data_IF_313131167773
#
_entry.id   IF_313131167773
#
_cell.length_a   1.000
_cell.length_b   1.000
_cell.length_c   1.000
_cell.angle_alpha   90.00
_cell.angle_beta   90.00
_cell.angle_gamma   90.00
#
_symmetry.space_group_name_H-M   'P 1'
#
loop_
_entity.id
_entity.type
_entity.pdbx_description
1 polymer ?
#
# COMPACT_ATOMS: atom_id res chain seq x y z
N UNK A 1 -55.28 -24.80 -40.59
CA UNK A 1 -54.69 -25.11 -39.33
C UNK A 1 -53.55 -24.93 -39.52
N UNK A 2 -53.13 -23.46 -39.48
CA UNK A 2 -52.17 -22.37 -38.96
C UNK A 2 -51.49 -22.74 -37.51
N UNK A 3 -50.31 -22.85 -37.65
CA UNK A 3 -49.65 -22.56 -35.61
C UNK A 3 -49.00 -21.69 -36.04
N UNK A 4 -49.48 -20.45 -35.07
CA UNK A 4 -48.15 -19.29 -34.92
C UNK A 4 -47.06 -19.51 -34.28
N UNK A 5 -46.14 -19.81 -34.52
CA UNK A 5 -44.82 -19.50 -34.32
C UNK A 5 -44.56 -18.33 -33.36
N UNK A 6 -44.55 -18.33 -32.08
CA UNK A 6 -44.18 -16.99 -31.24
C UNK A 6 -42.75 -16.92 -30.74
N UNK A 7 -42.16 -15.98 -31.92
CA UNK A 7 -41.14 -15.29 -31.81
C UNK A 7 -40.98 -15.03 -29.81
N UNK A 8 -39.64 -15.58 -29.21
CA UNK A 8 -39.49 -15.39 -27.72
C UNK A 8 -37.86 -14.08 -28.43
N UNK A 9 -38.64 -12.82 -28.17
CA UNK A 9 -37.72 -12.18 -27.90
C UNK A 9 -36.95 -12.03 -27.08
N UNK A 10 -35.89 -12.50 -26.78
CA UNK A 10 -34.97 -12.95 -26.14
C UNK A 10 -34.29 -10.95 -25.21
N UNK A 11 -35.05 -10.77 -24.09
CA UNK A 11 -34.32 -9.75 -23.45
C UNK A 11 -33.78 -9.23 -22.94
N UNK A 12 -32.10 -9.09 -23.76
CA UNK A 12 -30.83 -9.47 -23.15
C UNK A 12 -30.93 -8.82 -22.01
N UNK A 13 -30.98 -9.38 -20.57
CA UNK A 13 -30.23 -8.96 -19.19
C UNK A 13 -29.07 -7.77 -19.00
N UNK A 14 -29.17 -6.68 -18.73
CA UNK A 14 -29.08 -5.84 -18.73
C UNK A 14 -27.58 -5.86 -18.24
N UNK A 15 -26.27 -6.09 -19.00
CA UNK A 15 -25.51 -6.55 -18.58
C UNK A 15 -24.78 -5.48 -17.91
N UNK A 16 -24.77 -5.12 -16.29
CA UNK A 16 -24.16 -4.15 -15.42
C UNK A 16 -22.91 -4.06 -15.73
N UNK A 17 -22.63 -2.84 -16.40
CA UNK A 17 -21.08 -2.20 -16.60
C UNK A 17 -20.58 -2.03 -15.64
N UNK A 18 -19.20 -1.85 -16.18
CA UNK A 18 -18.24 -1.51 -15.09
C UNK A 18 -18.29 -0.21 -15.28
N UNK A 19 -18.31 0.72 -14.14
CA UNK A 19 -18.21 1.72 -13.97
C UNK A 19 -16.99 2.71 -13.82
N UNK A 20 -16.57 3.49 -14.37
CA UNK A 20 -14.95 3.57 -14.52
C UNK A 20 -15.07 5.47 -14.05
N UNK A 21 -14.29 5.69 -13.38
CA UNK A 21 -13.36 7.52 -13.17
C UNK A 21 -12.58 7.27 -13.73
N UNK A 22 -11.90 8.10 -14.58
CA UNK A 22 -10.64 8.47 -14.83
C UNK A 22 -9.56 10.08 -14.05
N UNK A 23 -8.52 10.06 -14.11
CA UNK A 23 -8.02 10.88 -13.44
C UNK A 23 -6.80 10.83 -14.32
N UNK A 24 -6.12 12.03 -14.81
CA UNK A 24 -4.78 12.23 -16.05
C UNK A 24 -5.15 13.71 -16.41
N UNK A 25 -3.94 13.97 -15.99
CA UNK A 25 -3.82 16.08 -16.69
C UNK A 25 -3.85 16.10 -17.98
N UNK A 26 -2.93 14.89 -18.61
CA UNK A 26 -3.29 14.53 -20.04
C UNK A 26 -4.16 14.47 -20.60
N UNK A 27 -5.16 16.02 -21.44
CA UNK A 27 -6.47 15.42 -21.93
C UNK A 27 -6.32 14.57 -22.92
N UNK A 28 -5.76 14.01 -24.08
CA UNK A 28 -5.35 13.48 -25.28
C UNK A 28 -5.37 11.90 -24.36
N UNK A 29 -4.64 11.73 -23.43
CA UNK A 29 -4.87 10.56 -22.90
C UNK A 29 -6.24 9.77 -22.06
N UNK A 30 -6.70 10.91 -21.49
CA UNK A 30 -8.31 10.80 -20.93
C UNK A 30 -9.12 10.69 -21.89
N UNK A 31 -9.28 11.29 -23.31
CA UNK A 31 -9.58 10.74 -24.23
C UNK A 31 -9.97 9.72 -24.71
N UNK A 32 -8.17 9.20 -25.42
CA UNK A 32 -8.16 7.92 -25.55
C UNK A 32 -8.79 6.40 -24.64
N UNK A 33 -8.43 6.75 -23.39
CA UNK A 33 -9.10 6.18 -22.09
C UNK A 33 -10.61 5.58 -22.27
N UNK A 34 -10.98 6.63 -22.47
CA UNK A 34 -12.32 7.49 -22.70
C UNK A 34 -13.06 6.43 -23.87
N UNK A 35 -12.65 6.58 -24.92
CA UNK A 35 -12.51 5.63 -26.36
C UNK A 35 -12.54 4.31 -26.07
N UNK A 36 -11.00 3.96 -25.63
CA UNK A 36 -10.91 2.83 -25.39
C UNK A 36 -11.55 1.61 -24.41
N UNK A 37 -12.34 2.47 -23.13
CA UNK A 37 -13.00 1.51 -22.58
C UNK A 37 -14.53 1.55 -22.81
N UNK A 38 -15.39 2.79 -23.61
CA UNK A 38 -16.73 2.67 -24.18
C UNK A 38 -16.88 1.94 -25.04
N UNK A 39 -15.57 2.11 -26.21
CA UNK A 39 -15.63 0.95 -27.09
C UNK A 39 -15.81 -0.40 -26.59
N UNK A 40 -15.54 -1.04 -25.40
CA UNK A 40 -15.12 -2.17 -24.87
C UNK A 40 -16.17 -2.58 -23.71
N UNK A 41 -17.49 -1.52 -23.62
CA UNK A 41 -18.39 -1.83 -22.91
C UNK A 41 -18.39 -1.08 -21.39
N UNK A 42 -17.61 -0.51 -21.11
CA UNK A 42 -17.42 0.04 -19.64
C UNK A 42 -17.93 2.05 -19.81
N UNK A 43 -18.49 1.97 -18.40
CA UNK A 43 -19.14 3.24 -18.73
C UNK A 43 -18.22 3.86 -17.89
N UNK A 44 -17.98 5.27 -18.71
CA UNK A 44 -16.82 6.02 -18.30
C UNK A 44 -18.03 7.36 -17.21
N UNK A 45 -17.87 6.80 -15.80
CA UNK A 45 -18.78 8.10 -15.27
C UNK A 45 -18.31 9.45 -14.69
N UNK A 46 -16.82 9.87 -15.41
CA UNK A 46 -16.60 11.09 -15.25
C UNK A 46 -15.21 10.84 -15.44
N UNK A 47 -14.58 11.72 -15.69
CA UNK A 47 -12.79 11.88 -15.94
C UNK A 47 -12.43 13.69 -15.20
N UNK A 48 -11.22 13.52 -14.68
CA UNK A 48 -10.46 15.16 -14.28
C UNK A 48 -9.31 15.03 -14.65
N UNK A 49 -8.78 16.01 -14.85
CA UNK A 49 -7.54 16.40 -14.95
C UNK A 49 -6.88 17.07 -13.74
N UNK A 50 -7.14 16.89 -12.07
CA UNK A 50 -6.90 17.48 -11.06
C UNK A 50 -6.92 16.16 -9.82
N UNK A 51 -6.06 16.19 -9.43
CA UNK A 51 -6.38 15.57 -7.81
C UNK A 51 -7.53 15.84 -6.74
N UNK A 52 -7.35 17.18 -6.57
CA UNK A 52 -8.72 18.17 -6.09
C UNK A 52 -9.78 18.11 -6.43
N UNK A 53 -10.32 17.52 -7.49
CA UNK A 53 -11.31 17.64 -8.23
C UNK A 53 -11.67 16.03 -7.81
N UNK A 54 -10.83 15.27 -8.50
CA UNK A 54 -11.26 13.85 -8.61
C UNK A 54 -11.76 13.75 -6.68
N UNK A 55 -10.64 13.60 -6.25
CA UNK A 55 -10.91 13.38 -4.49
C UNK A 55 -12.41 13.62 -4.31
N UNK A 56 -13.01 14.81 -4.81
CA UNK A 56 -14.81 15.24 -4.72
C UNK A 56 -15.49 14.52 -5.68
N UNK A 57 -15.35 14.09 -6.36
CA UNK A 57 -15.97 13.74 -7.50
C UNK A 57 -15.98 12.27 -7.54
N UNK A 58 -15.38 11.35 -7.16
CA UNK A 58 -14.95 9.78 -7.24
C UNK A 58 -16.11 9.45 -5.99
N UNK A 59 -16.25 10.01 -5.26
CA UNK A 59 -17.37 9.50 -3.58
C UNK A 59 -18.95 9.99 -4.01
N UNK A 60 -19.14 11.22 -4.87
CA UNK A 60 -20.40 11.38 -5.40
C UNK A 60 -20.91 10.73 -6.86
N UNK A 61 -19.96 10.09 -7.38
CA UNK A 61 -20.15 9.45 -8.60
C UNK A 61 -20.32 7.94 -8.48
N UNK A 62 -19.83 7.47 -7.39
CA UNK A 62 -19.57 6.02 -7.06
C UNK A 62 -19.21 5.00 -7.91
N UNK A 63 -17.73 5.47 -8.34
CA UNK A 63 -17.46 4.32 -9.67
C UNK A 63 -16.97 2.93 -9.28
N UNK A 64 -16.72 1.82 -9.95
CA UNK A 64 -16.70 0.71 -9.78
C UNK A 64 -15.41 0.51 -9.45
N UNK A 65 -14.90 1.31 -10.26
CA UNK A 65 -12.84 1.40 -10.12
C UNK A 65 -12.50 2.47 -10.79
N UNK A 66 -11.62 3.58 -9.82
CA UNK A 66 -11.33 4.84 -10.74
C UNK A 66 -9.58 3.95 -10.94
N UNK A 67 -9.04 4.74 -12.07
CA UNK A 67 -7.99 4.60 -13.04
C UNK A 67 -7.24 6.27 -12.49
N UNK A 68 -5.75 6.15 -12.40
CA UNK A 68 -5.33 7.02 -11.11
C UNK A 68 -4.17 7.55 -11.46
N UNK A 69 -3.87 8.42 -12.53
CA UNK A 69 -2.82 8.61 -13.19
C UNK A 69 -1.60 8.50 -11.98
N UNK A 70 -0.66 8.29 -11.73
CA UNK A 70 0.52 8.46 -10.50
C UNK A 70 0.86 9.90 -10.52
N UNK A 71 0.90 10.70 -11.44
CA UNK A 71 1.20 12.17 -10.85
C UNK A 71 0.90 12.91 -11.59
N UNK A 72 0.51 14.35 -10.76
CA UNK A 72 -0.63 15.46 -11.35
C UNK A 72 -0.02 16.61 -10.91
N UNK A 73 -0.12 17.60 -11.49
CA UNK A 73 0.24 19.01 -11.02
C UNK A 73 -0.09 19.26 -9.61
N UNK A 74 -0.70 18.91 -9.27
CA UNK A 74 -1.35 19.18 -7.85
C UNK A 74 -1.97 18.13 -6.62
N UNK A 75 -0.93 17.19 -7.32
CA UNK A 75 -0.94 15.74 -6.25
C UNK A 75 -0.62 14.77 -7.24
N UNK A 76 -0.66 13.50 -6.28
CA UNK A 76 -0.38 11.97 -6.85
C UNK A 76 -2.03 11.22 -6.60
N UNK A 77 -2.06 10.45 -7.94
CA UNK A 77 -2.95 9.44 -7.88
C UNK A 77 -3.05 8.53 -6.37
N UNK A 78 -1.49 7.92 -6.14
CA UNK A 78 -1.84 7.47 -4.61
C UNK A 78 -2.73 8.16 -3.51
N UNK A 79 -2.38 9.58 -3.64
CA UNK A 79 -3.36 10.35 -2.47
C UNK A 79 -4.36 10.70 -3.20
N UNK A 80 -5.04 10.26 -3.95
CA UNK A 80 -5.98 10.30 -4.33
C UNK A 80 -7.04 9.06 -3.89
N UNK A 81 -6.04 7.90 -4.43
CA UNK A 81 -6.22 6.49 -3.73
C UNK A 81 -6.66 6.37 -2.43
N UNK A 82 -5.71 6.75 -1.87
CA UNK A 82 -5.95 6.81 -0.18
C UNK A 82 -7.31 7.53 0.52
N UNK A 83 -7.20 8.91 0.32
CA UNK A 83 -8.60 9.58 0.31
C UNK A 83 -10.02 9.23 0.17
N UNK A 84 -9.75 8.30 -0.98
CA UNK A 84 -11.05 7.64 -1.34
C UNK A 84 -11.70 6.64 -1.05
N UNK A 85 -10.33 6.02 -0.79
CA UNK A 85 -11.10 4.06 -0.54
C UNK A 85 -10.54 4.86 0.98
N UNK A 86 -10.58 5.47 1.62
CA UNK A 86 -11.02 5.70 3.57
C UNK A 86 -12.22 6.14 3.32
N UNK A 87 -12.85 6.81 2.22
CA UNK A 87 -14.37 6.97 2.53
C UNK A 87 -15.34 5.54 2.02
N UNK A 88 -14.78 5.27 1.07
CA UNK A 88 -15.58 3.90 0.45
C UNK A 88 -14.32 2.50 0.16
N UNK A 89 -13.92 1.63 1.04
CA UNK A 89 -13.26 0.90 0.77
C UNK A 89 -13.56 -0.18 0.05
N UNK A 90 -14.39 -0.53 -1.19
CA UNK A 90 -15.16 -1.23 -1.82
C UNK A 90 -14.42 -0.98 -3.13
N UNK A 91 -14.37 0.74 -3.27
CA UNK A 91 -13.77 1.20 -4.58
C UNK A 91 -12.62 0.71 -4.82
N UNK A 92 -12.35 0.23 -6.19
CA UNK A 92 -11.14 -0.40 -6.66
C UNK A 92 -10.25 0.69 -7.37
N UNK A 93 -8.90 1.19 -7.31
CA UNK A 93 -8.15 1.88 -7.81
C UNK A 93 -7.29 1.22 -8.37
N UNK A 94 -6.87 1.81 -9.69
CA UNK A 94 -5.69 1.24 -10.63
C UNK A 94 -4.74 2.53 -10.96
N UNK A 95 -3.35 2.33 -10.20
CA UNK A 95 -2.49 3.84 -10.32
C UNK A 95 -2.37 3.20 -11.91
N UNK A 96 -2.07 4.35 -12.74
CA UNK A 96 -1.62 4.10 -14.04
C UNK A 96 -0.59 5.36 -14.37
N UNK A 97 0.47 4.92 -14.76
CA UNK A 97 2.05 5.91 -14.60
C UNK A 97 2.88 5.71 -15.72
N UNK A 98 3.68 6.59 -15.83
CA UNK A 98 4.70 6.75 -16.90
C UNK A 98 5.98 6.27 -16.51
N UNK A 99 6.39 5.86 -15.17
CA UNK A 99 7.75 5.72 -14.03
C UNK A 99 7.35 4.35 -13.49
N UNK A 100 7.88 3.13 -13.64
CA UNK A 100 8.66 2.16 -13.10
C UNK A 100 9.39 2.45 -11.44
N UNK A 101 9.07 2.72 -10.43
CA UNK A 101 9.13 3.76 -9.24
C UNK A 101 8.99 2.75 -8.30
N UNK A 102 9.78 1.89 -7.16
CA UNK A 102 9.93 0.55 -6.14
C UNK A 102 8.83 1.93 -5.01
N UNK A 103 9.00 2.84 -4.72
CA UNK A 103 8.74 3.84 -3.58
C UNK A 103 7.02 3.86 -4.07
N UNK A 104 6.94 4.20 -5.24
CA UNK A 104 5.41 4.60 -5.17
C UNK A 104 4.31 3.15 -5.72
N UNK A 105 5.23 1.80 -6.53
CA UNK A 105 4.54 0.76 -5.87
C UNK A 105 4.28 0.42 -4.62
N UNK A 106 5.50 1.18 -3.55
CA UNK A 106 4.87 0.98 -2.12
C UNK A 106 3.64 1.48 -1.52
N UNK A 107 3.95 2.90 -1.74
CA UNK A 107 2.91 3.46 -1.26
C UNK A 107 1.48 3.25 -2.29
N UNK A 108 1.33 3.04 -3.28
CA UNK A 108 0.19 2.35 -3.96
C UNK A 108 -0.67 0.86 -2.99
N UNK A 109 0.36 0.23 -2.77
CA UNK A 109 0.00 -0.95 -2.07
C UNK A 109 -0.39 -0.45 -0.59
N UNK A 110 0.02 0.68 0.05
CA UNK A 110 -0.53 1.27 1.33
C UNK A 110 -1.53 2.25 1.09
N UNK A 111 -2.34 2.66 -0.03
CA UNK A 111 -2.84 3.49 -0.13
C UNK A 111 -4.15 2.73 -0.45
N UNK A 112 -3.87 1.48 -0.27
CA UNK A 112 -4.92 -0.02 -0.51
C UNK A 112 -5.16 0.09 -2.68
N UNK A 113 -4.32 -0.03 -3.62
CA UNK A 113 -4.73 -0.17 -4.89
C UNK A 113 -4.64 -1.19 -5.21
N UNK A 114 -5.80 -1.37 -5.94
CA UNK A 114 -6.01 -2.88 -6.66
C UNK A 114 -4.25 -3.09 -7.38
N UNK A 115 -3.73 -2.13 -7.52
CA UNK A 115 -2.41 -2.54 -8.86
C UNK A 115 -1.92 -0.93 -9.61
N UNK A 116 -0.80 -1.37 -9.82
CA UNK A 116 0.04 -0.34 -10.36
C UNK A 116 0.81 -0.60 -11.44
N UNK A 117 0.15 0.02 -12.97
CA UNK A 117 0.48 -0.51 -14.30
C UNK A 117 1.31 0.61 -15.18
N UNK A 118 1.93 0.37 -15.52
CA UNK A 118 2.76 1.54 -16.93
C UNK A 118 1.84 1.72 -18.08
N UNK A 119 2.11 3.15 -18.23
CA UNK A 119 1.08 3.48 -19.47
C UNK A 119 1.35 2.65 -21.01
N UNK A 120 2.94 2.17 -20.84
CA UNK A 120 2.95 1.60 -22.05
C UNK A 120 2.60 -0.28 -22.42
N UNK A 121 1.76 -0.32 -21.46
CA UNK A 121 0.88 -2.13 -21.45
C UNK A 121 0.15 -1.57 -22.74
N UNK A 122 -0.03 -2.76 -23.28
CA UNK A 122 -0.71 -3.09 -24.32
C UNK A 122 -2.37 -2.96 -23.96
N UNK A 123 -3.35 -1.93 -25.05
CA UNK A 123 -5.05 -1.88 -24.50
C UNK A 123 -5.61 -3.11 -24.20
N UNK A 124 -5.03 -4.65 -24.55
CA UNK A 124 -6.09 -5.54 -24.34
C UNK A 124 -5.15 -6.28 -23.09
N UNK A 125 -4.38 -5.61 -22.54
CA UNK A 125 -3.67 -5.92 -20.87
C UNK A 125 -4.08 -5.10 -19.65
N UNK A 126 -4.41 -3.95 -20.46
CA UNK A 126 -4.51 -2.80 -19.41
C UNK A 126 -6.66 -3.06 -19.57
N UNK A 127 -7.11 -3.55 -20.42
CA UNK A 127 -8.55 -3.97 -20.15
C UNK A 127 -8.65 -5.40 -19.40
N UNK A 128 -8.28 -6.27 -19.61
CA UNK A 128 -8.11 -7.28 -18.56
C UNK A 128 -7.63 -6.86 -17.14
N UNK A 129 -6.99 -6.50 -17.14
CA UNK A 129 -6.36 -5.62 -15.92
C UNK A 129 -8.05 -5.09 -14.74
N UNK A 130 -8.61 -3.93 -15.62
CA UNK A 130 -9.42 -3.14 -15.32
C UNK A 130 -10.44 -4.37 -14.81
N UNK A 131 -10.94 -5.27 -15.86
CA UNK A 131 -11.84 -6.44 -15.23
C UNK A 131 -11.38 -6.90 -14.05
N UNK A 132 -10.45 -7.34 -14.13
CA UNK A 132 -9.97 -8.33 -12.45
C UNK A 132 -9.68 -7.63 -11.42
N UNK A 133 -9.18 -5.92 -11.53
CA UNK A 133 -9.39 -5.34 -10.83
C UNK A 133 -10.91 -4.52 -9.77
N UNK A 134 -11.42 -4.53 -10.98
CA UNK A 134 -13.16 -4.24 -10.84
C UNK A 134 -13.71 -5.62 -10.10
N UNK A 135 -13.29 -6.55 -10.70
CA UNK A 135 -13.87 -7.84 -9.27
C UNK A 135 -13.22 -8.00 -8.52
N UNK A 136 -12.12 -7.16 -7.68
CA UNK A 136 -11.74 -7.40 -6.45
C UNK A 136 -10.19 -8.23 -6.36
N UNK A 137 -9.72 -8.73 -7.49
CA UNK A 137 -8.51 -9.51 -7.96
C UNK A 137 -7.55 -8.06 -7.93
N UNK A 138 -6.40 -8.76 -6.87
CA UNK A 138 -5.20 -7.73 -6.85
C UNK A 138 -4.01 -8.41 -8.19
N UNK A 139 -3.53 -6.89 -8.48
CA UNK A 139 -2.66 -7.04 -10.05
C UNK A 139 -1.34 -7.33 -9.35
N UNK A 140 -0.88 -6.72 -8.07
CA UNK A 140 0.27 -6.88 -7.90
C UNK A 140 0.41 -8.23 -7.27
N UNK A 141 1.83 -8.38 -7.52
CA UNK A 141 2.99 -9.98 -8.09
C UNK A 141 2.68 -10.62 -6.52
N UNK A 142 2.18 -12.02 -6.43
CA UNK A 142 1.76 -12.61 -5.39
C UNK A 142 2.74 -12.39 -4.14
N UNK A 143 2.11 -12.01 -3.10
CA UNK A 143 2.80 -11.67 -1.61
C UNK A 143 3.48 -10.21 -1.73
N UNK A 144 3.55 -9.59 -2.67
CA UNK A 144 4.42 -8.28 -2.74
C UNK A 144 3.72 -7.34 -1.67
N UNK A 145 1.79 -7.39 -1.94
CA UNK A 145 1.21 -6.58 -0.33
C UNK A 145 1.80 -7.42 1.02
N UNK A 146 2.15 -8.00 1.11
CA UNK A 146 2.39 -8.97 2.30
C UNK A 146 3.86 -8.09 2.79
N UNK A 147 4.79 -8.63 1.66
CA UNK A 147 6.37 -8.30 1.77
C UNK A 147 6.09 -6.76 2.43
N UNK A 148 5.43 -6.07 2.05
CA UNK A 148 5.65 -4.23 2.06
C UNK A 148 4.74 -4.02 3.28
N UNK A 149 3.79 -4.47 3.83
CA UNK A 149 2.66 -4.40 5.14
C UNK A 149 4.19 -4.97 6.55
N UNK A 150 4.57 -6.42 6.51
CA UNK A 150 5.53 -6.98 6.77
C UNK A 150 6.75 -6.35 7.00
N UNK A 151 7.29 -5.36 6.08
CA UNK A 151 7.90 -4.29 6.22
C UNK A 151 8.14 -2.93 6.91
N UNK A 152 6.83 -2.86 6.83
CA UNK A 152 6.36 -1.74 8.08
C UNK A 152 6.28 -2.05 9.17
N UNK A 153 5.73 -3.50 9.54
CA UNK A 153 5.42 -3.35 10.70
C UNK A 153 6.58 -4.37 11.07
N UNK A 154 7.44 -4.87 10.62
CA UNK A 154 8.74 -4.79 11.05
C UNK A 154 9.66 -3.34 10.97
N UNK A 155 9.51 -2.63 12.39
CA UNK A 155 10.34 -1.56 11.73
C UNK A 155 11.94 -1.74 11.20
N UNK A 156 12.57 -1.11 10.29
CA UNK A 156 13.83 -1.55 9.87
C UNK A 156 14.66 -2.11 11.19
N UNK A 157 14.82 -3.08 11.31
CA UNK A 157 15.89 -3.83 12.42
C UNK A 157 16.85 -3.05 11.87
N UNK A 158 17.56 -2.43 12.35
CA UNK A 158 19.16 -1.99 12.36
C UNK A 158 19.84 -2.77 12.30
N UNK A 159 20.33 -3.09 11.45
CA UNK A 159 21.55 -4.64 10.79
C UNK A 159 22.26 -5.04 12.18
N UNK A 160 22.52 -3.47 13.21
CA UNK A 160 23.56 -4.04 14.66
C UNK A 160 22.73 -4.31 15.39
N UNK A 161 21.29 -4.78 15.62
CA UNK A 161 20.58 -5.22 16.72
C UNK A 161 20.03 -6.52 15.77
N UNK A 162 20.32 -7.17 14.24
CA UNK A 162 20.76 -8.69 14.44
C UNK A 162 21.93 -9.03 14.86
N UNK A 163 22.84 -8.43 15.19
CA UNK A 163 24.01 -8.96 15.48
C UNK A 163 23.91 -9.31 16.96
N UNK A 164 23.11 -8.92 17.96
CA UNK A 164 22.73 -9.05 19.24
C UNK A 164 22.24 -10.60 19.07
N UNK A 165 22.15 -11.03 20.20
CA UNK A 165 21.99 -12.35 20.70
C UNK A 165 20.35 -12.25 21.35
N UNK A 166 19.44 -13.28 21.54
CA UNK A 166 18.29 -13.07 22.14
C UNK A 166 18.57 -12.63 23.81
N UNK A 167 19.73 -12.64 24.30
CA UNK A 167 19.60 -12.20 25.58
C UNK A 167 20.28 -10.89 26.13
N UNK A 168 20.93 -10.90 24.52
CA UNK A 168 21.65 -9.37 24.69
C UNK A 168 20.34 -8.54 24.58
N UNK A 169 19.70 -8.71 23.50
CA UNK A 169 18.01 -7.85 23.01
C UNK A 169 17.68 -7.65 24.38
N UNK A 170 17.32 -8.84 25.14
CA UNK A 170 16.21 -8.65 26.48
C UNK A 170 17.04 -7.67 27.47
N UNK A 171 18.80 -7.78 27.65
CA UNK A 171 19.20 -6.98 28.65
C UNK A 171 19.48 -5.26 28.04
N UNK A 172 19.36 -5.14 26.64
CA UNK A 172 19.74 -3.69 25.99
C UNK A 172 17.99 -3.02 25.69
N UNK A 173 16.90 -3.76 26.44
CA UNK A 173 15.29 -3.38 26.07
C UNK A 173 15.33 -2.59 27.95
N UNK A 174 16.26 -3.75 28.76
CA UNK A 174 15.40 -3.37 30.04
C UNK A 174 16.89 -2.03 30.63
N UNK A 175 17.79 -1.60 29.60
CA UNK A 175 18.52 -0.66 29.50
C UNK A 175 18.06 0.96 29.24
N UNK A 176 17.03 0.66 28.13
CA UNK A 176 16.35 1.66 27.53
C UNK A 176 14.87 2.15 28.97
N UNK A 177 14.67 1.42 29.59
CA UNK A 177 13.73 1.24 30.75
C UNK A 177 14.69 2.04 32.10
N UNK A 178 15.74 2.34 31.67
CA UNK A 178 16.83 3.34 32.45
C UNK A 178 17.27 2.27 33.91
N UNK A 179 16.92 0.38 33.63
CA UNK A 179 17.12 0.20 35.11
C UNK A 179 18.61 -0.41 35.03
N UNK A 180 19.15 -0.59 36.39
CA UNK A 180 20.71 -0.68 36.38
C UNK A 180 21.11 -2.06 36.47
N UNK A 181 22.50 -2.16 36.21
CA UNK A 181 22.78 -3.54 36.25
C UNK A 181 22.54 -4.83 37.02
N UNK A 182 22.41 -3.69 38.71
CA UNK A 182 21.83 -5.13 39.54
C UNK A 182 20.32 -5.29 39.35
N UNK A 183 19.39 -4.30 38.98
CA UNK A 183 17.99 -4.53 38.75
C UNK A 183 18.10 -5.51 37.31
N UNK A 184 18.47 -5.41 36.12
CA UNK A 184 18.51 -6.36 35.26
C UNK A 184 19.06 -7.40 35.91
N UNK A 185 20.07 -7.61 36.73
CA UNK A 185 20.31 -9.27 37.33
C UNK A 185 19.07 -10.02 37.80
N UNK A 186 18.45 -8.54 38.69
CA UNK A 186 17.30 -9.34 39.55
C UNK A 186 16.27 -9.60 38.56
N UNK A 187 15.84 -8.96 37.45
CA UNK A 187 14.74 -8.89 36.79
C UNK A 187 15.17 -10.64 35.62
N UNK A 188 16.35 -10.66 35.20
CA UNK A 188 17.20 -11.57 34.45
C UNK A 188 17.44 -13.24 35.17
N UNK A 189 17.55 -12.57 36.53
CA UNK A 189 17.97 -13.78 36.97
C UNK A 189 19.52 -14.09 37.09
N UNK A 190 20.33 -13.22 36.48
CA UNK A 190 21.42 -13.22 36.32
C UNK A 190 22.58 -12.30 37.64
N UNK A 191 23.89 -12.66 37.38
CA UNK A 191 24.70 -12.32 38.24
C UNK A 191 24.89 -10.74 37.68
N UNK A 192 24.85 -9.69 38.97
CA UNK A 192 25.34 -7.91 37.99
C UNK A 192 26.56 -8.25 37.45
N UNK A 193 27.77 -9.15 37.51
CA UNK A 193 28.96 -9.51 36.78
C UNK A 193 28.54 -9.50 35.22
N UNK A 194 27.71 -10.71 35.04
CA UNK A 194 27.33 -11.23 33.53
C UNK A 194 26.75 -10.11 33.09
N UNK A 195 25.60 -9.43 33.85
CA UNK A 195 24.84 -8.18 33.51
C UNK A 195 25.93 -7.25 32.84
N UNK A 196 27.27 -6.92 33.86
CA UNK A 196 28.17 -6.12 32.99
C UNK A 196 28.93 -6.39 32.03
N UNK A 197 29.21 -8.01 31.52
CA UNK A 197 29.68 -8.65 30.55
C UNK A 197 28.58 -7.99 28.89
N UNK A 198 27.14 -8.56 29.41
CA UNK A 198 26.38 -8.21 28.67
C UNK A 198 26.42 -6.84 28.07
N UNK A 199 26.69 -5.76 28.66
CA UNK A 199 26.48 -4.29 28.38
C UNK A 199 27.38 -4.16 27.58
N UNK A 200 28.74 -4.52 27.71
CA UNK A 200 29.87 -4.30 27.25
C UNK A 200 29.62 -5.04 25.91
N UNK A 201 29.53 -6.19 25.87
CA UNK A 201 29.21 -6.75 24.31
C UNK A 201 28.27 -6.11 23.46
N UNK A 202 26.95 -5.77 23.96
CA UNK A 202 26.17 -4.83 23.21
C UNK A 202 26.66 -3.12 23.16
N UNK A 203 27.59 -2.79 23.65
CA UNK A 203 28.09 -1.55 23.28
C UNK A 203 29.05 -1.14 22.56
N UNK A 204 29.87 -2.47 22.33
CA UNK A 204 30.36 -3.17 21.07
C UNK A 204 30.24 -3.55 19.90
N UNK A 205 29.06 -4.30 19.94
CA UNK A 205 28.46 -4.80 18.79
C UNK A 205 27.67 -3.54 17.94
N UNK A 206 26.82 -2.45 18.58
CA UNK A 206 26.40 -1.15 18.12
C UNK A 206 27.24 -0.38 17.99
N UNK A 207 28.20 -0.53 18.59
CA UNK A 207 29.62 0.75 18.43
C UNK A 207 29.08 2.07 19.32
N UNK A 208 28.70 1.73 20.17
CA UNK A 208 28.80 2.74 20.96
C UNK A 208 29.76 2.91 22.33
N UNK A 209 30.02 4.01 23.15
CA UNK A 209 30.95 4.29 24.10
C UNK A 209 30.22 4.03 25.66
N UNK A 210 28.99 4.97 25.30
CA UNK A 210 28.46 4.88 26.92
C UNK A 210 26.82 4.44 26.66
N UNK A 211 26.60 3.73 28.32
CA UNK A 211 25.03 3.27 28.26
C UNK A 211 24.04 4.21 27.88
N UNK A 212 24.28 5.61 28.19
CA UNK A 212 23.43 6.57 27.36
C UNK A 212 22.57 6.37 25.99
N UNK A 213 24.15 6.06 25.30
CA UNK A 213 23.76 6.25 24.01
C UNK A 213 22.85 4.97 23.80
N UNK A 214 23.23 3.70 24.31
CA UNK A 214 22.36 2.33 23.86
C UNK A 214 20.76 2.75 24.61
N UNK A 215 20.75 3.25 25.82
CA UNK A 215 19.23 3.49 26.05
C UNK A 215 18.30 4.37 25.32
N UNK A 216 19.42 5.39 24.87
CA UNK A 216 18.99 6.26 24.06
C UNK A 216 17.94 5.90 22.00
N UNK A 217 18.94 5.09 22.08
CA UNK A 217 19.10 4.10 21.19
C UNK A 217 17.45 3.32 20.71
N UNK A 218 18.03 2.22 21.92
CA UNK A 218 16.21 1.59 22.34
C UNK A 218 14.97 2.81 22.38
N UNK A 219 15.08 3.34 23.04
CA UNK A 219 13.59 4.40 23.02
C UNK A 219 13.15 5.07 21.27
N UNK A 220 14.74 4.91 20.35
CA UNK A 220 14.12 5.25 19.26
C UNK A 220 13.52 4.80 18.28
N UNK A 221 13.78 3.18 18.60
CA UNK A 221 13.84 1.76 17.76
C UNK A 221 13.05 0.95 17.95
N UNK A 222 12.60 0.79 19.76
CA UNK A 222 11.62 -0.17 20.34
C UNK A 222 9.90 0.41 19.33
N UNK A 223 9.35 -0.77 19.03
CA UNK A 223 8.23 -0.66 18.63
C UNK A 223 7.07 0.14 19.48
N UNK A 224 6.51 1.16 19.40
CA UNK A 224 5.35 1.63 20.28
C UNK A 224 4.80 0.07 21.40
N UNK A 225 4.89 0.10 22.53
CA UNK A 225 4.43 -0.59 23.27
C UNK A 225 3.04 0.21 23.45
N UNK A 226 1.66 -0.63 22.93
CA UNK A 226 0.29 -0.05 23.62
C UNK A 226 -0.25 -0.54 24.78
#
# INVERSE_FOLDING_TARGET
MQRHESGSDGVADPQVRIRVFILDDHELVRQGLTDLLEGEGFEVVGESGSAAEATRRIPALQPDIAILDGRLPDGTGIEVCRDVRSLDPRLHCLILTSYDDEQAIRGAVLAGASGYILKQIRSDDLLAGIRKAAAGESLFPAGLEQRIIDGITKAPTDPRMEALSAQEKKVLTLIGQGLTNRQIGDELFLAEKTVKNYVSSILAKLGFERRTQAAVYVTRNAPAVE
#
